data_IF_188171949186
#
_entry.id   IF_188171949186
#
_cell.length_a   1.000
_cell.length_b   1.000
_cell.length_c   1.000
_cell.angle_alpha   90.00
_cell.angle_beta   90.00
_cell.angle_gamma   90.00
#
_symmetry.space_group_name_H-M   'P 1'
#
loop_
_entity.id
_entity.type
_entity.pdbx_description
1 polymer ?
#
# COMPACT_ATOMS: atom_id res chain seq x y z
N UNK A 1 -26.56 -6.86 29.85
CA UNK A 1 -26.62 -5.75 28.96
C UNK A 1 -25.81 -6.62 27.38
N UNK A 2 -26.39 -6.29 26.62
CA UNK A 2 -25.86 -7.74 25.76
C UNK A 2 -25.08 -6.58 25.22
N UNK A 3 -24.23 -7.80 24.42
CA UNK A 3 -23.01 -7.25 23.69
C UNK A 3 -23.37 -7.21 22.54
N UNK A 4 -22.97 -5.95 22.10
CA UNK A 4 -23.43 -5.44 20.73
C UNK A 4 -22.52 -6.07 19.46
N UNK A 5 -23.61 -6.66 18.83
CA UNK A 5 -23.13 -7.44 17.73
C UNK A 5 -22.58 -5.97 16.39
N UNK A 6 -21.59 -6.35 16.99
CA UNK A 6 -20.26 -5.92 15.89
C UNK A 6 -20.53 -6.56 14.18
N UNK A 7 -21.13 -5.89 13.37
CA UNK A 7 -20.97 -6.13 12.03
C UNK A 7 -19.94 -6.83 11.65
N UNK A 8 -20.28 -8.01 10.75
CA UNK A 8 -18.25 -8.71 10.36
C UNK A 8 -17.66 -7.21 9.76
N UNK A 9 -16.38 -6.83 9.64
CA UNK A 9 -15.79 -6.03 9.05
C UNK A 9 -15.43 -6.45 8.06
N UNK A 10 -16.63 -5.62 6.52
CA UNK A 10 -16.24 -6.20 5.22
C UNK A 10 -14.74 -5.96 4.64
N UNK A 11 -14.43 -7.26 4.38
CA UNK A 11 -12.63 -6.86 3.59
C UNK A 11 -12.51 -6.10 2.75
N UNK A 12 -11.52 -4.98 3.04
CA UNK A 12 -11.74 -3.28 1.84
C UNK A 12 -10.85 -4.17 0.91
N UNK A 13 -10.77 -4.27 -0.63
CA UNK A 13 -9.96 -4.26 -1.64
C UNK A 13 -9.11 -2.82 -2.32
N UNK A 14 -8.01 -2.94 -1.95
CA UNK A 14 -7.54 -1.78 -1.90
C UNK A 14 -6.36 -1.96 -3.07
N UNK A 15 -6.68 -1.44 -3.99
CA UNK A 15 -5.83 -1.09 -5.16
C UNK A 15 -4.73 -0.56 -5.43
N UNK A 16 -3.11 -1.30 -5.76
CA UNK A 16 -1.97 -0.31 -6.03
C UNK A 16 -2.22 0.58 -7.43
N UNK A 17 -1.92 1.85 -7.51
CA UNK A 17 -1.79 2.50 -8.46
C UNK A 17 -0.23 3.68 -8.50
N UNK A 18 -0.59 4.20 -9.35
CA UNK A 18 0.96 4.89 -9.58
C UNK A 18 0.68 6.43 -10.83
N UNK A 19 -0.90 6.91 -10.88
CA UNK A 19 -1.21 8.04 -11.95
C UNK A 19 -2.67 7.89 -11.56
N UNK A 20 -3.22 9.20 -12.61
CA UNK A 20 -4.25 9.17 -11.97
C UNK A 20 -5.28 8.45 -13.25
N UNK A 21 -4.72 7.93 -14.12
CA UNK A 21 -5.16 6.82 -15.26
C UNK A 21 -5.50 5.84 -14.83
N UNK A 22 -4.82 5.54 -13.99
CA UNK A 22 -4.44 3.80 -13.12
C UNK A 22 -5.65 4.02 -11.66
N UNK A 23 -5.45 5.32 -11.20
CA UNK A 23 -6.40 5.33 -9.84
C UNK A 23 -8.38 5.63 -10.41
N UNK A 24 -8.26 6.49 -11.83
CA UNK A 24 -9.81 6.19 -12.32
C UNK A 24 -10.13 4.98 -12.84
N UNK A 25 -9.10 4.32 -13.38
CA UNK A 25 -9.30 3.00 -14.05
C UNK A 25 -9.78 2.11 -12.88
N UNK A 26 -9.32 1.87 -11.48
CA UNK A 26 -9.42 1.24 -10.45
C UNK A 26 -10.62 1.86 -9.44
N UNK A 27 -11.24 2.15 -9.59
CA UNK A 27 -12.22 3.39 -8.88
C UNK A 27 -13.02 2.79 -9.94
N UNK A 28 -13.24 2.93 -10.92
CA UNK A 28 -14.57 2.90 -12.30
C UNK A 28 -14.68 0.94 -11.69
N UNK A 29 -13.43 0.12 -11.46
CA UNK A 29 -13.77 -1.31 -11.51
C UNK A 29 -14.50 -1.79 -9.70
N UNK A 30 -14.81 -0.67 -8.89
CA UNK A 30 -15.28 -0.80 -7.52
C UNK A 30 -14.37 -1.14 -6.94
N UNK A 31 -13.32 -0.50 -7.06
CA UNK A 31 -12.11 -0.87 -5.88
C UNK A 31 -12.74 0.12 -4.47
N UNK A 32 -12.50 -0.36 -3.55
CA UNK A 32 -13.01 0.13 -1.91
C UNK A 32 -12.01 1.68 -1.91
N UNK A 33 -11.10 1.71 -1.85
CA UNK A 33 -10.03 2.41 -1.72
C UNK A 33 -8.70 2.27 -2.88
N UNK A 34 -7.68 3.01 -2.55
CA UNK A 34 -6.80 3.22 -3.45
C UNK A 34 -5.05 3.20 -2.69
N UNK A 35 -4.34 2.65 -3.14
CA UNK A 35 -2.78 2.54 -2.61
C UNK A 35 -1.71 3.06 -3.37
N UNK A 36 -1.87 4.80 -2.82
CA UNK A 36 -0.12 5.17 -4.16
C UNK A 36 1.13 4.30 -3.67
N UNK A 37 1.13 3.45 -4.16
CA UNK A 37 2.57 2.51 -4.49
C UNK A 37 4.18 3.24 -4.37
N UNK A 38 4.49 3.22 -3.22
CA UNK A 38 5.74 4.02 -3.73
C UNK A 38 6.30 3.49 -4.89
N UNK A 39 6.46 1.54 -4.96
CA UNK A 39 7.38 0.93 -5.67
C UNK A 39 6.86 1.52 -7.50
N UNK A 40 5.60 0.92 -7.74
CA UNK A 40 4.60 1.78 -8.77
C UNK A 40 4.78 2.80 -9.48
N UNK A 41 4.77 3.64 -8.36
CA UNK A 41 5.41 5.39 -9.15
C UNK A 41 6.82 5.03 -8.98
N UNK A 42 8.05 4.69 -8.09
CA UNK A 42 9.42 4.68 -9.12
C UNK A 42 9.85 4.30 -10.49
N UNK A 43 9.02 3.32 -10.12
CA UNK A 43 9.00 2.26 -11.36
C UNK A 43 8.61 3.15 -12.49
N UNK A 44 7.55 3.30 -12.48
CA UNK A 44 6.67 4.69 -13.76
C UNK A 44 7.66 6.14 -13.84
N UNK A 45 8.73 6.47 -12.58
CA UNK A 45 9.50 7.09 -12.94
C UNK A 45 11.30 6.90 -13.26
N UNK A 46 10.85 5.32 -14.03
CA UNK A 46 12.17 4.72 -14.31
C UNK A 46 13.47 4.64 -13.60
N UNK A 47 13.13 4.72 -11.80
CA UNK A 47 14.16 4.65 -11.01
C UNK A 47 13.38 3.66 -9.69
N UNK A 48 14.73 2.84 -8.96
CA UNK A 48 14.57 1.72 -8.29
C UNK A 48 13.90 2.05 -7.38
N UNK A 49 13.20 1.33 -6.49
CA UNK A 49 12.26 1.53 -5.30
C UNK A 49 12.98 1.53 -3.71
N UNK A 50 13.86 2.71 -3.78
CA UNK A 50 14.89 2.75 -2.58
C UNK A 50 14.95 4.18 -1.73
N UNK A 51 14.10 4.71 -2.30
CA UNK A 51 13.55 6.17 -1.52
C UNK A 51 14.44 7.11 -2.37
N UNK A 52 14.59 7.14 -3.58
CA UNK A 52 15.85 7.67 -4.04
C UNK A 52 14.62 9.74 -5.17
N UNK A 53 13.11 8.69 -4.73
CA UNK A 53 12.81 10.45 -5.51
C UNK A 53 12.44 11.34 -4.51
N UNK A 54 12.34 12.52 -4.62
CA UNK A 54 12.39 13.48 -4.30
C UNK A 54 10.97 13.79 -3.43
N UNK A 55 10.83 13.93 -2.47
CA UNK A 55 9.25 13.85 -1.25
C UNK A 55 7.97 14.47 -1.97
N UNK A 56 8.67 15.90 -2.89
CA UNK A 56 8.14 16.99 -3.61
C UNK A 56 7.19 16.23 -4.95
N UNK A 57 8.29 15.27 -5.38
CA UNK A 57 7.68 14.79 -6.90
C UNK A 57 6.07 13.45 -6.26
N UNK A 58 6.71 13.01 -4.95
CA UNK A 58 5.63 11.92 -4.73
C UNK A 58 4.16 12.91 -4.34
N UNK A 59 4.60 14.37 -3.48
CA UNK A 59 3.28 14.80 -3.32
C UNK A 59 3.03 15.45 -4.33
N UNK A 60 3.22 15.78 -5.65
CA UNK A 60 2.52 15.62 -6.69
C UNK A 60 2.17 15.14 -7.52
N UNK A 61 2.78 14.06 -7.65
CA UNK A 61 1.80 12.23 -7.86
C UNK A 61 0.79 12.36 -7.26
N UNK A 62 0.61 12.51 -6.19
CA UNK A 62 -0.44 11.83 -4.71
C UNK A 62 -1.52 13.18 -5.26
N UNK A 63 -1.11 14.37 -5.52
CA UNK A 63 -2.11 15.44 -5.59
C UNK A 63 -2.76 15.25 -6.85
N UNK A 64 -2.24 14.46 -7.75
CA UNK A 64 -2.82 14.32 -9.69
C UNK A 64 -3.63 13.25 -9.01
N UNK A 65 -3.29 12.29 -8.25
CA UNK A 65 -4.20 10.84 -7.96
C UNK A 65 -5.56 11.25 -7.45
N UNK A 66 -5.31 12.07 -5.91
CA UNK A 66 -6.15 12.56 -5.39
C UNK A 66 -7.33 13.53 -5.93
N UNK A 67 -6.52 13.82 -6.80
CA UNK A 67 -7.69 15.26 -7.17
C UNK A 67 -8.63 14.14 -8.59
N UNK A 68 -8.38 13.17 -8.68
CA UNK A 68 -9.21 11.85 -10.15
C UNK A 68 -9.89 11.51 -9.87
N UNK A 69 -9.90 11.21 -8.54
CA UNK A 69 -10.99 10.22 -7.86
C UNK A 69 -11.92 10.58 -6.27
N UNK A 70 -12.55 9.83 -6.46
CA UNK A 70 -13.96 10.14 -5.35
C UNK A 70 -13.39 9.30 -3.90
N UNK A 71 -12.94 8.17 -4.24
CA UNK A 71 -12.53 6.78 -3.13
C UNK A 71 -11.19 7.41 -2.46
N UNK A 72 -11.12 7.44 -1.00
CA UNK A 72 -9.66 7.21 -0.18
C UNK A 72 -8.82 6.53 -0.87
N UNK A 73 -7.58 7.69 -0.84
CA UNK A 73 -6.30 7.13 -1.40
C UNK A 73 -5.27 7.20 -0.31
N UNK A 74 -4.76 5.86 0.27
CA UNK A 74 -3.64 5.73 0.91
C UNK A 74 -1.99 5.46 0.37
N UNK A 75 -1.26 6.43 1.27
CA UNK A 75 0.13 6.68 0.18
C UNK A 75 1.04 5.67 1.27
N UNK A 76 1.90 5.22 0.50
CA UNK A 76 3.12 4.04 1.08
C UNK A 76 4.23 5.16 1.45
N UNK A 77 4.56 5.81 1.99
CA UNK A 77 5.36 6.90 2.66
C UNK A 77 6.65 6.32 3.31
N UNK A 78 6.71 5.36 3.17
CA UNK A 78 8.34 4.31 2.98
C UNK A 78 8.56 4.16 4.79
N UNK A 79 9.38 4.26 4.95
CA UNK A 79 10.39 4.56 6.54
C UNK A 79 10.26 5.87 7.19
N UNK A 80 9.50 7.05 6.67
CA UNK A 80 8.89 8.31 7.03
C UNK A 80 11.13 9.17 7.25
N UNK A 81 11.58 8.74 6.56
CA UNK A 81 13.00 9.30 6.16
C UNK A 81 13.84 9.01 7.51
N UNK A 82 13.36 8.25 8.55
CA UNK A 82 14.09 7.76 9.89
C UNK A 82 14.19 8.46 11.03
N UNK A 83 12.98 9.40 10.89
CA UNK A 83 12.93 10.30 12.10
C UNK A 83 11.55 10.89 12.22
N UNK A 84 11.18 11.11 13.56
CA UNK A 84 9.35 11.26 13.64
C UNK A 84 9.29 12.64 13.20
N UNK A 85 10.37 13.63 13.04
CA UNK A 85 9.90 14.78 12.47
C UNK A 85 9.84 15.08 11.36
N UNK A 86 10.81 14.22 10.20
CA UNK A 86 10.38 14.00 8.97
C UNK A 86 9.16 13.00 8.62
N UNK A 87 8.72 12.17 9.11
CA UNK A 87 7.59 11.26 9.25
C UNK A 87 6.60 12.37 9.41
N UNK A 88 6.48 12.99 10.30
CA UNK A 88 5.10 13.86 10.44
C UNK A 88 5.27 15.17 9.21
N UNK A 89 5.93 15.71 9.02
CA UNK A 89 6.02 16.51 8.03
C UNK A 89 5.66 16.04 6.35
N UNK A 90 5.79 14.80 6.35
CA UNK A 90 5.54 14.15 4.95
C UNK A 90 4.41 13.69 5.44
N UNK A 91 3.76 12.92 6.75
CA UNK A 91 2.40 13.07 6.41
C UNK A 91 1.61 14.64 6.65
N UNK A 92 1.69 15.37 7.00
CA UNK A 92 1.40 16.73 6.66
C UNK A 92 1.09 17.27 5.54
N UNK A 93 2.13 17.15 4.47
CA UNK A 93 2.16 16.73 2.59
C UNK A 93 1.29 16.38 2.30
N UNK A 94 1.20 14.75 2.78
CA UNK A 94 0.19 13.56 2.06
C UNK A 94 -1.40 13.97 2.42
N UNK A 95 -1.34 14.71 3.67
CA UNK A 95 -2.79 14.91 3.96
C UNK A 95 -3.49 16.43 3.15
N UNK A 96 -2.51 17.41 3.08
CA UNK A 96 -2.74 18.35 2.25
C UNK A 96 -2.57 18.34 0.78
N UNK A 97 -2.27 16.75 -0.07
CA UNK A 97 -2.21 16.52 -1.18
C UNK A 97 -3.26 15.75 -1.22
N UNK A 98 -4.04 15.24 -0.32
CA UNK A 98 -5.52 15.07 -0.53
C UNK A 98 -5.81 13.23 0.23
N UNK A 99 -4.31 12.44 0.46
CA UNK A 99 -4.50 11.57 1.23
C UNK A 99 -5.54 11.24 2.20
N UNK A 100 -5.91 10.57 2.22
CA UNK A 100 -6.99 9.80 3.46
C UNK A 100 -6.58 8.91 4.52
N UNK A 101 -5.14 8.40 4.10
CA UNK A 101 -4.10 7.97 5.01
C UNK A 101 -2.56 7.82 5.01
N UNK A 102 -1.73 7.50 5.76
CA UNK A 102 -0.61 7.02 5.57
C UNK A 102 -0.22 6.03 6.09
N UNK A 103 1.07 5.16 5.53
CA UNK A 103 1.49 4.05 5.60
C UNK A 103 3.17 4.49 5.81
N UNK A 104 3.80 3.63 6.83
CA UNK A 104 4.88 4.09 6.96
C UNK A 104 5.38 2.74 7.40
N UNK A 105 6.79 2.26 7.56
CA UNK A 105 7.21 1.34 7.67
C UNK A 105 7.97 0.30 9.18
N UNK A 106 8.26 -0.28 9.77
CA UNK A 106 9.48 -0.35 10.56
C UNK A 106 10.38 -0.72 10.40
N UNK A 107 10.99 -0.19 9.20
CA UNK A 107 12.44 -0.63 8.39
C UNK A 107 13.28 0.74 8.91
N UNK A 108 14.71 0.82 9.17
CA UNK A 108 15.93 1.71 9.49
C UNK A 108 15.88 2.74 8.52
N UNK A 109 16.07 4.11 8.20
CA UNK A 109 16.64 4.57 6.96
C UNK A 109 17.82 3.96 6.50
N UNK A 110 18.46 4.26 5.02
CA UNK A 110 17.55 4.54 4.00
C UNK A 110 16.68 3.11 4.00
N UNK A 111 15.73 3.85 2.88
CA UNK A 111 15.06 2.81 2.63
C UNK A 111 15.26 1.50 1.92
N UNK A 112 14.73 0.56 1.72
CA UNK A 112 15.14 -0.66 0.85
C UNK A 112 14.13 -1.49 0.72
N UNK A 113 13.50 -1.59 -0.78
CA UNK A 113 12.43 -2.43 -1.06
C UNK A 113 12.19 -4.05 -0.70
N UNK A 114 11.09 -4.61 0.38
CA UNK A 114 10.67 -5.56 0.46
C UNK A 114 11.35 -6.62 -0.75
N UNK A 115 11.05 -6.32 -1.77
CA UNK A 115 11.07 -6.92 -3.12
C UNK A 115 12.54 -6.77 -3.55
N UNK A 116 13.33 -6.31 -3.13
CA UNK A 116 14.72 -6.63 -3.80
C UNK A 116 15.90 -7.61 -2.79
N UNK A 117 15.26 -8.07 -1.88
CA UNK A 117 15.71 -8.89 -1.08
C UNK A 117 16.97 -7.99 -0.07
N UNK A 118 17.43 -8.97 1.08
CA UNK A 118 18.49 -8.15 1.70
C UNK A 118 18.00 -8.08 3.19
N UNK A 119 19.20 -7.94 4.09
CA UNK A 119 19.00 -7.98 5.63
C UNK A 119 18.84 -6.23 5.73
N UNK A 120 17.74 -5.58 6.52
CA UNK A 120 17.33 -4.38 6.60
C UNK A 120 17.45 -4.03 8.31
N UNK A 121 17.72 -3.52 8.91
CA UNK A 121 17.97 -3.21 10.52
C UNK A 121 16.30 -2.19 10.44
N UNK A 122 15.48 -3.29 11.12
CA UNK A 122 14.61 -2.76 12.08
C UNK A 122 14.59 -1.94 13.33
N UNK A 123 13.64 -0.76 13.24
CA UNK A 123 13.19 0.26 14.27
C UNK A 123 13.10 -0.81 15.80
N UNK A 124 13.28 -0.24 16.78
CA UNK A 124 12.64 -0.76 18.04
C UNK A 124 11.49 -0.44 18.10
N UNK A 125 10.22 -1.65 18.49
CA UNK A 125 9.09 -0.78 18.86
C UNK A 125 8.42 0.74 19.49
N UNK A 126 9.19 1.07 20.31
CA UNK A 126 9.59 2.46 20.78
C UNK A 126 9.25 3.36 20.30
N UNK A 127 10.85 3.05 19.33
CA UNK A 127 10.98 4.42 18.26
C UNK A 127 9.77 4.06 17.00
N UNK A 128 9.34 2.69 16.43
CA UNK A 128 8.23 3.32 16.18
C UNK A 128 7.10 3.04 16.10
N UNK A 129 6.26 2.89 17.67
CA UNK A 129 5.19 3.66 18.29
C UNK A 129 5.44 4.85 18.29
N UNK A 130 6.39 5.56 18.62
CA UNK A 130 6.64 7.22 19.41
C UNK A 130 6.37 8.03 17.70
N UNK A 131 6.67 7.35 16.73
CA UNK A 131 6.40 7.97 15.19
C UNK A 131 5.21 8.12 14.87
N UNK A 132 4.06 6.48 15.22
CA UNK A 132 2.62 6.70 14.88
C UNK A 132 2.22 7.56 15.95
N UNK A 133 2.07 7.93 17.18
CA UNK A 133 2.05 8.54 18.20
C UNK A 133 2.34 9.81 17.66
N UNK A 134 3.13 10.44 17.45
CA UNK A 134 3.98 12.35 16.79
C UNK A 134 2.60 12.11 15.93
N UNK A 135 2.37 11.46 14.71
CA UNK A 135 1.85 11.88 13.49
C UNK A 135 0.11 11.57 14.50
N UNK A 136 -0.33 10.92 14.68
CA UNK A 136 -1.97 10.99 15.40
C UNK A 136 -1.95 12.33 15.94
N UNK A 137 -1.06 12.37 16.93
CA UNK A 137 -1.12 13.79 17.94
C UNK A 137 -1.30 15.15 16.87
N UNK A 138 -0.69 15.30 15.67
CA UNK A 138 -0.21 16.51 15.25
C UNK A 138 -0.82 16.64 13.33
N UNK A 139 -0.98 15.68 13.35
CA UNK A 139 -2.51 15.87 12.08
C UNK A 139 -3.48 14.99 11.40
N UNK A 140 -4.73 15.77 12.33
CA UNK A 140 -6.13 15.92 12.67
C UNK A 140 -6.64 15.17 11.11
N UNK A 141 -7.30 13.87 11.07
CA UNK A 141 -8.27 13.80 9.72
C UNK A 141 -7.59 12.90 8.91
N UNK A 142 -6.00 12.57 9.44
CA UNK A 142 -5.84 11.49 8.54
C UNK A 142 -5.29 9.99 9.31
N UNK A 143 -5.15 8.80 8.37
CA UNK A 143 -5.43 7.76 8.94
C UNK A 143 -3.75 7.37 8.93
N UNK A 144 -3.57 6.74 10.11
CA UNK A 144 -2.06 5.98 10.35
C UNK A 144 -2.16 4.86 10.49
N UNK A 145 -0.96 4.01 8.86
CA UNK A 145 -1.59 2.47 9.28
C UNK A 145 -0.03 2.29 9.31
N UNK A 146 0.12 1.14 10.39
CA UNK A 146 1.65 0.97 10.67
C UNK A 146 1.81 -0.59 9.86
N UNK A 147 2.90 -0.64 9.33
CA UNK A 147 3.63 -2.13 7.85
C UNK A 147 4.27 -2.49 8.97
N UNK A 148 4.51 -3.87 9.42
CA UNK A 148 5.26 -4.26 9.94
C UNK A 148 5.90 -5.32 9.34
N UNK A 149 7.13 -5.16 9.41
CA UNK A 149 8.73 -6.44 8.30
C UNK A 149 9.14 -7.49 9.02
N UNK A 150 8.70 -7.53 10.29
CA UNK A 150 9.45 -8.07 10.99
C UNK A 150 9.59 -10.31 10.89
N UNK A 151 8.46 -10.39 10.08
CA UNK A 151 8.20 -11.63 10.01
C UNK A 151 9.41 -12.03 7.75
N UNK A 152 9.64 -10.51 7.27
CA UNK A 152 10.55 -10.63 6.25
C UNK A 152 12.00 -10.87 7.03
N UNK A 153 12.29 -10.35 8.03
CA UNK A 153 13.37 -10.25 8.69
C UNK A 153 13.82 -11.32 9.82
N UNK A 154 12.94 -12.13 9.75
CA UNK A 154 13.01 -13.58 10.61
C UNK A 154 12.81 -13.16 12.56
N UNK A 155 12.08 -12.26 12.46
CA UNK A 155 12.05 -11.79 13.73
C UNK A 155 10.95 -12.89 14.25
N UNK A 156 10.79 -13.43 15.54
CA UNK A 156 10.40 -14.44 16.19
C UNK A 156 8.58 -13.47 16.16
N UNK A 157 7.48 -14.64 15.90
CA UNK A 157 6.30 -14.51 15.66
C UNK A 157 5.47 -14.08 16.69
N UNK A 158 5.90 -13.89 17.62
CA UNK A 158 5.79 -14.11 19.47
C UNK A 158 6.25 -11.80 19.55
N UNK A 159 7.46 -11.75 18.68
CA UNK A 159 7.43 -10.19 18.48
C UNK A 159 6.96 -9.68 17.44
N UNK A 160 6.63 -10.02 16.53
CA UNK A 160 5.78 -9.54 15.18
C UNK A 160 4.32 -9.22 15.51
N UNK A 161 4.04 -10.33 16.81
CA UNK A 161 2.75 -10.08 17.53
C UNK A 161 2.59 -8.99 18.57
N UNK A 162 3.80 -8.78 19.49
CA UNK A 162 3.54 -7.80 20.72
C UNK A 162 3.54 -6.69 19.87
N UNK A 163 4.71 -6.57 18.40
CA UNK A 163 4.49 -4.97 17.93
C UNK A 163 3.07 -4.72 17.15
N UNK A 164 2.17 -5.27 16.92
CA UNK A 164 1.11 -5.52 16.12
C UNK A 164 0.78 -4.78 17.12
N UNK A 165 0.55 -5.48 18.29
CA UNK A 165 -0.65 -5.00 19.51
C UNK A 165 -0.22 -3.45 20.02
N UNK A 166 1.14 -3.05 20.31
CA UNK A 166 2.45 -2.07 20.37
C UNK A 166 1.95 -0.84 19.33
N UNK A 167 1.36 -1.29 18.17
CA UNK A 167 1.37 -0.21 17.10
C UNK A 167 -0.56 0.36 17.14
N UNK A 168 -0.75 -0.54 17.63
CA UNK A 168 -2.35 -0.65 17.65
C UNK A 168 -2.94 0.67 19.20
N UNK A 169 -1.89 0.36 20.29
CA UNK A 169 -1.94 0.71 21.37
C UNK A 169 -1.54 2.30 21.27
N UNK A 170 -0.06 2.65 20.27
CA UNK A 170 0.22 3.89 19.73
C UNK A 170 -0.75 4.87 18.95
N UNK A 171 -2.36 4.03 18.00
CA UNK A 171 -3.32 4.98 17.98
C UNK A 171 -3.03 4.91 16.53
N UNK A 172 -2.58 3.42 15.65
CA UNK A 172 -2.22 3.31 14.28
C UNK A 172 -3.60 2.98 14.16
N UNK A 173 -4.64 3.24 12.84
CA UNK A 173 -5.59 3.16 12.51
C UNK A 173 -5.84 1.66 11.78
N UNK A 174 -4.89 0.80 11.57
CA UNK A 174 -4.62 -0.38 10.64
C UNK A 174 -3.33 -0.77 10.48
N UNK A 175 -3.04 -1.82 11.27
CA UNK A 175 -1.45 -2.49 11.09
C UNK A 175 -1.45 -3.69 10.14
N UNK A 176 -0.62 -3.55 9.68
CA UNK A 176 -0.18 -4.42 8.27
C UNK A 176 0.84 -5.28 9.00
N UNK A 177 0.47 -6.36 8.67
CA UNK A 177 1.96 -7.68 8.50
C UNK A 177 2.19 -7.89 7.63
N UNK A 178 3.37 -7.67 7.38
CA UNK A 178 4.13 -7.65 5.62
C UNK A 178 4.51 -9.28 5.69
N UNK A 179 4.51 -10.15 5.01
CA UNK A 179 5.26 -11.16 4.74
C UNK A 179 5.10 -11.35 3.25
N UNK A 180 6.74 -11.58 2.85
CA UNK A 180 6.74 -11.85 1.25
C UNK A 180 7.09 -13.54 1.35
N UNK A 181 7.31 -14.39 2.21
CA UNK A 181 7.37 -15.61 2.08
C UNK A 181 6.00 -16.56 1.58
N UNK A 182 6.32 -17.36 1.09
CA UNK A 182 5.21 -18.17 0.77
C UNK A 182 4.70 -19.57 1.30
N UNK A 183 5.35 -19.86 3.00
CA UNK A 183 4.66 -19.61 3.80
C UNK A 183 3.86 -18.77 4.58
N UNK A 184 2.60 -18.75 4.74
CA UNK A 184 1.46 -18.26 5.57
C UNK A 184 0.95 -18.18 7.04
N UNK A 185 1.78 -19.36 7.46
CA UNK A 185 1.94 -20.01 8.70
C UNK A 185 2.05 -19.15 9.82
N UNK A 186 3.34 -18.19 9.77
CA UNK A 186 4.22 -16.78 10.15
C UNK A 186 2.89 -16.28 10.23
N UNK A 187 2.66 -15.55 9.03
CA UNK A 187 1.59 -14.32 9.26
C UNK A 187 0.44 -14.79 10.05
N UNK A 188 -0.24 -16.15 9.67
CA UNK A 188 -1.75 -16.70 10.65
C UNK A 188 -1.19 -16.70 12.12
N UNK A 189 0.01 -17.21 12.44
CA UNK A 189 0.40 -16.83 13.62
C UNK A 189 0.36 -15.35 14.29
N UNK A 190 0.62 -14.72 13.95
CA UNK A 190 1.10 -13.54 14.10
C UNK A 190 -0.12 -12.44 13.60
N UNK A 191 -1.22 -12.91 13.18
CA UNK A 191 -2.77 -11.65 13.65
C UNK A 191 -3.11 -12.73 14.58
N UNK A 192 -3.33 -14.34 14.62
CA UNK A 192 -4.27 -14.63 15.46
C UNK A 192 -4.77 -13.98 16.88
N UNK A 193 -5.84 -14.29 17.05
CA UNK A 193 -6.38 -13.51 18.73
C UNK A 193 -6.34 -11.62 18.70
N UNK A 194 -6.59 -11.25 17.32
CA UNK A 194 -6.48 -9.94 17.44
C UNK A 194 -7.86 -9.32 16.55
N UNK A 195 -8.67 -9.99 16.81
CA UNK A 195 -10.23 -9.16 16.48
C UNK A 195 -11.02 -8.28 16.16
N UNK A 196 -10.31 -7.32 17.25
CA UNK A 196 -10.31 -5.98 17.60
C UNK A 196 -9.51 -5.13 16.55
N UNK A 197 -8.35 -5.61 16.01
CA UNK A 197 -7.56 -4.76 15.58
C UNK A 197 -7.78 -4.77 14.01
N UNK A 198 -7.81 -3.77 13.34
CA UNK A 198 -8.02 -3.49 11.88
C UNK A 198 -6.39 -3.79 11.10
N UNK A 199 -6.50 -5.25 10.69
CA UNK A 199 -5.16 -5.91 9.96
C UNK A 199 -5.50 -5.63 8.73
N UNK A 200 -4.56 -5.28 7.83
CA UNK A 200 -4.07 -5.46 6.51
C UNK A 200 -2.76 -6.35 5.84
N UNK A 201 -3.15 -6.94 4.97
CA UNK A 201 -2.44 -7.90 4.49
C UNK A 201 -1.54 -7.61 2.84
N UNK A 202 -0.45 -7.76 2.19
CA UNK A 202 -0.35 -7.42 1.07
C UNK A 202 0.00 -8.72 0.28
N UNK A 203 -0.46 -9.23 -0.39
CA UNK A 203 -0.66 -11.32 -0.74
C UNK A 203 0.31 -11.10 -2.25
N UNK A 204 1.53 -9.95 -2.35
CA UNK A 204 2.13 -10.04 -3.90
C UNK A 204 2.52 -10.92 -4.32
N UNK A 205 3.15 -11.95 -3.53
CA UNK A 205 3.80 -12.80 -3.17
C UNK A 205 3.26 -14.39 -3.30
N UNK A 206 1.58 -14.19 -2.82
CA UNK A 206 0.94 -15.37 -2.36
C UNK A 206 -0.43 -15.07 -2.28
N UNK A 207 -0.64 -14.58 -3.14
CA UNK A 207 -2.07 -13.82 -3.61
C UNK A 207 -3.26 -15.62 -3.51
N UNK A 208 -2.52 -16.32 -4.26
CA UNK A 208 -3.25 -17.94 -4.72
C UNK A 208 -3.22 -18.57 -3.09
N UNK A 209 -3.03 -17.84 -2.03
CA UNK A 209 -3.37 -18.55 -0.56
C UNK A 209 -4.39 -17.55 -0.08
N UNK A 210 -4.93 -16.74 -0.57
CA UNK A 210 -6.13 -15.82 -0.09
C UNK A 210 -6.77 -16.61 0.45
N UNK A 211 -7.68 -17.70 -0.38
CA UNK A 211 -8.56 -19.15 0.28
C UNK A 211 -7.92 -19.07 1.89
N UNK A 212 -6.76 -19.28 1.81
CA UNK A 212 -6.60 -19.91 3.01
C UNK A 212 -6.50 -18.85 4.53
N UNK A 213 -6.74 -17.80 3.74
CA UNK A 213 -6.53 -16.21 4.89
C UNK A 213 -8.15 -15.80 5.06
N UNK A 214 -9.04 -16.52 4.03
CA UNK A 214 -10.56 -15.81 4.23
C UNK A 214 -11.23 -16.38 5.73
N UNK A 215 -10.91 -16.86 6.17
CA UNK A 215 -10.96 -17.89 7.70
C UNK A 215 -10.97 -16.66 8.69
N UNK A 216 -10.04 -15.36 8.71
CA UNK A 216 -9.29 -14.47 9.56
C UNK A 216 -10.01 -13.46 9.20
N UNK A 217 -10.38 -12.57 10.26
CA UNK A 217 -10.96 -11.05 10.44
C UNK A 217 -9.84 -10.32 9.12
N UNK A 218 -9.87 -10.30 8.21
CA UNK A 218 -8.93 -9.69 7.37
C UNK A 218 -9.63 -7.82 6.64
N UNK A 219 -8.89 -7.00 7.39
CA UNK A 219 -9.85 -5.74 7.15
C UNK A 219 -9.36 -5.16 5.27
N UNK A 220 -7.82 -5.37 5.27
CA UNK A 220 -7.45 -4.53 3.90
C UNK A 220 -6.50 -5.96 3.41
N UNK A 221 -7.07 -6.22 2.09
CA UNK A 221 -6.62 -6.73 1.25
C UNK A 221 -5.75 -5.37 0.18
N UNK A 222 -4.73 -5.43 0.01
CA UNK A 222 -3.55 -4.55 -0.32
C UNK A 222 -3.07 -4.95 -1.84
N UNK A 223 -3.30 -5.20 -3.04
CA UNK A 223 -3.27 -5.41 -3.90
C UNK A 223 -1.99 -4.22 -4.94
N UNK A 224 -0.89 -4.17 -3.98
CA UNK A 224 -0.09 -3.59 -4.31
C UNK A 224 0.51 -2.65 -5.74
N UNK A 225 1.00 -3.97 -6.65
CA UNK A 225 1.59 -3.05 -7.84
C UNK A 225 0.93 -4.54 -8.79
N UNK A 226 -0.17 -4.98 -9.07
CA UNK A 226 -0.35 -6.02 -10.10
C UNK A 226 -1.05 -4.97 -11.22
N UNK A 227 -1.23 -3.90 -11.22
CA UNK A 227 -1.39 -2.53 -12.39
C UNK A 227 -0.25 -2.54 -13.29
N UNK A 228 0.64 -2.04 -12.34
CA UNK A 228 2.02 -1.92 -12.86
C UNK A 228 2.63 -3.01 -13.28
N UNK A 229 2.76 -4.25 -13.26
CA UNK A 229 3.54 -5.27 -13.51
C UNK A 229 2.56 -6.08 -14.76
N UNK A 230 0.68 -5.60 -14.95
CA UNK A 230 -0.06 -5.69 -15.75
C UNK A 230 0.52 -4.71 -16.97
N UNK A 231 0.59 -3.55 -16.98
CA UNK A 231 0.78 -2.54 -17.86
C UNK A 231 2.51 -2.75 -18.50
N UNK A 232 3.50 -3.11 -17.75
CA UNK A 232 4.44 -3.51 -18.09
C UNK A 232 4.66 -4.66 -18.83
N UNK A 233 3.78 -5.68 -18.66
CA UNK A 233 3.51 -6.71 -19.78
C UNK A 233 3.03 -6.35 -21.12
N UNK A 234 2.05 -5.41 -21.17
CA UNK A 234 1.22 -4.68 -22.46
C UNK A 234 2.24 -3.98 -22.92
N UNK A 235 3.09 -3.09 -22.64
CA UNK A 235 4.27 -2.34 -23.23
C UNK A 235 5.12 -3.31 -23.99
N UNK A 236 5.43 -4.33 -22.98
CA UNK A 236 6.49 -5.12 -23.89
C UNK A 236 5.84 -5.67 -24.91
N UNK A 237 4.74 -6.29 -24.92
CA UNK A 237 4.09 -6.97 -26.07
C UNK A 237 3.59 -6.07 -27.36
N UNK A 238 3.17 -5.13 -26.89
CA UNK A 238 3.15 -3.94 -27.65
C UNK A 238 3.96 -3.50 -28.46
N UNK A 239 4.81 -3.02 -27.62
CA UNK A 239 6.33 -2.39 -28.21
C UNK A 239 7.00 -3.16 -29.37
N UNK A 240 6.52 -5.11 -29.20
CA UNK A 240 7.65 -5.51 -30.05
C UNK A 240 6.81 -5.53 -31.22
N UNK A 241 5.14 -5.58 -31.67
CA UNK A 241 4.57 -5.53 -32.36
C UNK A 241 4.59 -4.43 -33.05
N UNK A 242 4.56 -3.55 -32.36
CA UNK A 242 4.85 -2.04 -32.89
C UNK A 242 5.82 -2.17 -34.20
N UNK A 243 7.50 -2.56 -33.89
CA UNK A 243 8.39 -2.90 -34.59
C UNK A 243 8.42 -3.72 -35.54
N UNK A 244 7.63 -4.60 -34.86
CA UNK A 244 7.78 -6.17 -35.90
C UNK A 244 6.66 -5.87 -37.32
N UNK A 245 5.60 -5.48 -36.64
CA UNK A 245 4.39 -5.20 -37.65
C UNK A 245 3.19 -4.39 -37.13
N UNK A 246 2.78 -2.63 -37.35
CA UNK A 246 2.46 -2.16 -36.21
C UNK A 246 0.99 -2.38 -37.27
N UNK A 247 0.67 -3.05 -37.80
CA UNK A 247 -0.84 -3.06 -38.64
C UNK A 247 -2.06 -4.43 -37.44
N UNK A 248 -0.92 -5.11 -36.99
CA UNK A 248 -1.34 -6.11 -35.77
C UNK A 248 -1.63 -5.59 -34.29
N UNK A 249 -1.58 -4.34 -34.43
CA UNK A 249 -1.76 -3.66 -32.94
C UNK A 249 -2.80 -3.29 -32.45
N UNK A 250 -3.82 -2.47 -33.67
CA UNK A 250 -5.28 -2.04 -32.71
C UNK A 250 -5.81 -3.03 -32.26
N UNK A 251 -5.68 -4.70 -33.03
CA UNK A 251 -6.56 -5.99 -32.23
C UNK A 251 -6.46 -5.78 -30.45
N UNK A 252 -5.47 -5.63 -30.43
CA UNK A 252 -5.02 -5.76 -29.17
C UNK A 252 -4.83 -5.35 -28.10
N UNK A 253 -5.81 -3.76 -28.01
CA UNK A 253 -5.36 -2.61 -27.34
C UNK A 253 -6.39 -1.82 -27.15
N UNK A 254 -6.62 -1.13 -26.12
CA UNK A 254 -8.06 -0.31 -26.30
C UNK A 254 -8.21 0.96 -27.26
N UNK A 255 -9.46 0.76 -27.99
CA UNK A 255 -9.29 1.78 -27.95
C UNK A 255 -9.25 3.40 -27.94
N UNK A 256 -9.23 4.34 -28.57
CA UNK A 256 -9.00 5.96 -28.41
C UNK A 256 -10.20 6.62 -27.89
N UNK A 257 -11.17 5.85 -28.39
CA UNK A 257 -12.62 5.97 -27.61
C UNK A 257 -13.12 6.12 -26.38
N UNK A 258 -12.48 4.36 -25.83
CA UNK A 258 -12.90 3.64 -24.74
C UNK A 258 -11.74 4.57 -23.58
N UNK A 259 -10.44 5.01 -23.92
CA UNK A 259 -9.57 6.02 -23.34
C UNK A 259 -10.92 7.43 -22.74
N UNK A 260 -11.18 7.87 -23.78
CA UNK A 260 -11.21 9.04 -23.76
C UNK A 260 -13.12 9.09 -23.00
N UNK A 261 -13.91 8.32 -23.02
CA UNK A 261 -15.19 7.83 -22.22
C UNK A 261 -14.94 8.37 -20.74
N UNK A 262 -13.87 6.84 -20.25
CA UNK A 262 -13.13 7.23 -19.05
C UNK A 262 -12.51 8.64 -18.52
N UNK A 263 -11.67 9.49 -19.48
CA UNK A 263 -11.32 10.97 -19.38
C UNK A 263 -12.43 11.72 -18.67
N UNK A 264 -13.40 12.15 -19.94
CA UNK A 264 -14.86 12.81 -19.90
C UNK A 264 -15.94 12.32 -19.00
N UNK A 265 -16.11 11.11 -18.80
CA UNK A 265 -17.18 10.87 -18.02
C UNK A 265 -17.57 9.90 -17.27
N UNK A 266 -16.16 9.19 -16.64
CA UNK A 266 -15.61 8.09 -16.10
C UNK A 266 -16.44 6.56 -16.60
N UNK A 267 -16.53 5.62 -16.11
CA UNK A 267 -16.89 4.47 -16.89
C UNK A 267 -18.70 4.35 -16.36
#
# INVERSE_FOLDING_TARGET
MIKGEQSPLTTQKIIGIYDPLSAMTAEAMGADALWFSSYSYSVSQGVPDLGLLPISSEQTGLLRISSAVNIPVYVDIDNGFGSAEHALEISKRARDAGAAGVCIEDKMSPKLSSLYGGKQTLLSAARYTGIIETIKRQVDGLEVWARIEGLNHNEPVMAVREKLRQCHLAGADCVIVHNTKLGIADLLAAIEGHDQIKIGIIPTTYMSKLADIARYEIYAIILANQLMRAVYSTLLSTSRLLVSDPTLVDEAISSVENINRLIRHGL
#
